data_IF_548645807372
#
_entry.id   IF_548645807372
#
_cell.length_a   1.000
_cell.length_b   1.000
_cell.length_c   1.000
_cell.angle_alpha   90.00
_cell.angle_beta   90.00
_cell.angle_gamma   90.00
#
_symmetry.space_group_name_H-M   'P 1'
#
loop_
_entity.id
_entity.type
_entity.pdbx_description
1 polymer ?
#
# COMPACT_ATOMS: atom_id res chain seq x y z
N UNK A 1 11.49 14.45 -1.77
CA UNK A 1 9.91 14.07 -1.29
C UNK A 1 9.62 12.49 -1.42
N UNK A 2 8.73 12.02 -0.85
CA UNK A 2 8.34 10.86 -0.32
C UNK A 2 6.87 10.33 -1.38
N UNK A 3 6.94 8.92 -2.26
CA UNK A 3 6.01 8.43 -2.84
C UNK A 3 6.22 6.95 -1.81
N UNK A 4 5.05 6.78 -0.76
CA UNK A 4 5.11 5.58 -0.58
C UNK A 4 4.02 4.79 -1.32
N UNK A 5 4.59 3.26 -1.18
CA UNK A 5 3.46 2.29 -2.01
C UNK A 5 3.19 1.14 -1.29
N UNK A 6 2.26 1.05 -0.48
CA UNK A 6 1.73 -0.25 0.38
C UNK A 6 1.36 -1.37 -1.00
N UNK A 7 1.72 -2.46 -0.34
CA UNK A 7 1.82 -3.53 -0.97
C UNK A 7 1.23 -4.82 -0.29
N UNK A 8 0.35 -5.33 0.11
CA UNK A 8 -0.19 -6.40 0.74
C UNK A 8 -1.81 -6.69 0.38
N UNK A 9 -2.21 -7.88 0.74
CA UNK A 9 -3.88 -7.87 0.67
C UNK A 9 -4.47 -7.07 1.46
N UNK A 10 -6.17 -7.44 1.82
CA UNK A 10 -7.27 -6.69 2.03
C UNK A 10 -7.08 -7.65 3.37
N UNK A 11 -7.42 -6.50 4.88
CA UNK A 11 -7.17 -6.98 5.76
C UNK A 11 -5.68 -7.33 6.66
N UNK A 12 -4.45 -6.70 6.23
CA UNK A 12 -3.39 -6.78 6.03
C UNK A 12 -2.88 -5.64 6.93
N UNK A 13 -3.51 -4.86 7.56
CA UNK A 13 -2.83 -3.55 8.46
C UNK A 13 -2.71 -1.98 7.92
N UNK A 14 -2.69 -2.04 6.63
CA UNK A 14 -2.26 -1.01 5.85
C UNK A 14 -3.05 0.05 6.52
N UNK A 15 -4.55 0.49 6.67
CA UNK A 15 -4.91 1.18 6.81
C UNK A 15 -4.79 2.05 8.07
N UNK A 16 -4.65 0.78 8.95
CA UNK A 16 -3.69 0.91 10.70
C UNK A 16 -2.88 1.90 10.73
N UNK A 17 -1.42 1.27 9.71
CA UNK A 17 -0.17 1.67 9.37
C UNK A 17 -0.09 3.01 9.03
N UNK A 18 -0.99 3.43 8.05
CA UNK A 18 -1.14 4.72 7.56
C UNK A 18 -0.98 5.55 8.96
N UNK A 19 -2.35 5.63 9.39
CA UNK A 19 -2.83 6.36 11.04
C UNK A 19 -1.39 6.47 11.52
N UNK A 20 -1.11 5.20 12.22
CA UNK A 20 0.08 5.59 13.05
C UNK A 20 1.24 6.25 12.56
N UNK A 21 1.67 6.25 11.16
CA UNK A 21 2.99 6.48 10.80
C UNK A 21 3.46 7.99 9.58
N UNK A 22 2.46 7.78 9.22
CA UNK A 22 1.68 8.71 8.04
C UNK A 22 0.72 9.61 7.80
N UNK A 23 -0.26 9.74 8.59
CA UNK A 23 -1.64 10.67 9.07
C UNK A 23 -1.36 12.22 8.69
N UNK A 24 -0.03 12.50 9.74
CA UNK A 24 0.83 13.44 9.80
C UNK A 24 1.38 14.04 8.94
N UNK A 25 1.94 13.47 8.15
CA UNK A 25 2.73 13.64 6.99
C UNK A 25 2.94 13.55 5.45
N UNK A 26 1.97 12.43 5.07
CA UNK A 26 1.75 12.13 3.69
C UNK A 26 0.52 12.36 3.59
N UNK A 27 -0.18 12.93 2.64
CA UNK A 27 -1.49 12.86 1.87
C UNK A 27 -1.81 11.15 1.34
N UNK A 28 -3.16 10.85 2.25
CA UNK A 28 -3.55 9.57 1.85
C UNK A 28 -4.01 9.40 0.54
N UNK A 29 -3.88 8.82 -0.81
CA UNK A 29 -4.78 8.21 -1.83
C UNK A 29 -4.90 7.01 -1.25
N UNK A 30 -6.25 7.02 -1.55
CA UNK A 30 -6.83 5.18 -1.79
C UNK A 30 -8.13 5.03 -2.75
N UNK A 31 -8.51 4.05 -3.17
CA UNK A 31 -9.31 3.94 -3.93
C UNK A 31 -10.23 3.65 -3.30
N UNK A 32 -10.88 2.92 -2.02
CA UNK A 32 -11.90 3.09 -1.44
C UNK A 32 -12.34 4.00 -1.13
N UNK A 33 -12.10 5.49 -0.96
CA UNK A 33 -13.34 6.38 -0.36
C UNK A 33 -12.81 7.32 -2.29
N UNK A 34 -12.19 7.15 -3.26
CA UNK A 34 -12.23 8.03 -4.28
C UNK A 34 -13.09 6.97 -5.38
N UNK A 35 -13.55 5.84 -5.02
CA UNK A 35 -14.07 5.12 -6.05
C UNK A 35 -13.73 5.07 -7.32
N UNK A 36 -13.03 5.49 -8.49
CA UNK A 36 -12.72 5.39 -9.27
C UNK A 36 -11.50 5.61 -9.73
N UNK A 37 -10.67 4.98 -10.87
CA UNK A 37 -8.79 5.20 -11.11
C UNK A 37 -8.85 6.90 -11.59
N UNK A 38 -9.86 7.34 -12.09
CA UNK A 38 -9.86 8.78 -12.86
C UNK A 38 -9.42 10.16 -11.84
N UNK A 39 -10.37 9.43 -10.22
CA UNK A 39 -10.36 10.57 -9.66
C UNK A 39 -9.26 10.30 -8.71
N UNK A 40 -8.75 8.87 -8.65
CA UNK A 40 -7.47 8.92 -8.35
C UNK A 40 -6.15 9.40 -8.87
N UNK A 41 -6.41 9.67 -9.83
CA UNK A 41 -5.27 10.09 -10.81
C UNK A 41 -5.56 11.62 -10.57
N UNK A 42 -6.57 12.24 -10.85
CA UNK A 42 -6.18 13.54 -10.69
C UNK A 42 -5.72 13.99 -9.07
N UNK A 43 -5.92 13.66 -7.70
CA UNK A 43 -5.68 13.71 -6.67
C UNK A 43 -3.35 13.28 -6.98
N UNK A 44 -3.20 11.99 -7.85
CA UNK A 44 -2.11 11.77 -7.93
C UNK A 44 -1.15 13.09 -8.31
N UNK A 45 -2.06 13.44 -9.66
CA UNK A 45 -1.34 14.23 -10.21
C UNK A 45 -1.17 15.59 -10.11
N UNK A 46 -1.91 15.92 -9.22
CA UNK A 46 -1.73 17.49 -8.34
C UNK A 46 -0.88 17.26 -7.17
N UNK A 47 -0.60 15.84 -6.65
CA UNK A 47 0.51 15.59 -5.39
C UNK A 47 1.76 15.84 -5.98
N UNK A 48 1.99 15.32 -7.11
CA UNK A 48 2.96 15.06 -8.05
C UNK A 48 3.37 16.63 -8.26
N UNK A 49 2.29 17.65 -8.87
CA UNK A 49 2.78 18.89 -9.54
C UNK A 49 3.25 20.03 -7.55
N UNK A 50 2.51 19.10 -6.97
CA UNK A 50 2.87 20.32 -5.56
C UNK A 50 3.71 19.88 -4.97
N UNK A 51 4.93 18.81 -5.19
CA UNK A 51 5.80 17.87 -4.39
C UNK A 51 5.25 17.60 -3.27
N UNK A 52 4.06 17.41 -3.40
CA UNK A 52 3.17 16.97 -1.71
C UNK A 52 3.46 15.27 -1.70
N UNK A 53 4.33 14.83 -0.54
CA UNK A 53 4.76 13.64 -0.13
C UNK A 53 3.07 13.16 0.41
N UNK A 54 3.45 11.45 -0.29
CA UNK A 54 1.85 10.79 -0.26
C UNK A 54 1.92 9.32 -0.20
N UNK A 55 0.87 8.51 -0.07
CA UNK A 55 0.66 7.24 0.34
C UNK A 55 -0.15 6.33 -0.79
N UNK A 56 -0.33 5.95 -1.24
CA UNK A 56 -0.77 4.65 -1.99
C UNK A 56 -1.19 3.60 -1.13
N UNK A 57 -2.35 4.15 -0.33
CA UNK A 57 -2.95 3.00 0.40
C UNK A 57 -4.07 2.42 -0.53
N UNK A 58 -3.64 1.65 -1.15
CA UNK A 58 -4.18 0.51 -1.98
C UNK A 58 -3.64 -1.21 -1.51
N UNK A 59 -4.03 -1.97 -2.12
CA UNK A 59 -3.53 -3.63 -2.09
C UNK A 59 -2.40 -3.49 -3.09
N UNK A 60 -2.09 -2.89 -4.11
CA UNK A 60 -1.07 -2.39 -5.47
C UNK A 60 -0.37 -4.52 -5.38
N UNK A 61 -1.03 -5.12 -5.58
CA UNK A 61 -0.52 -6.87 -4.79
C UNK A 61 0.61 -7.28 -6.40
N UNK A 62 0.58 -6.70 -7.31
CA UNK A 62 1.99 -6.74 -8.36
C UNK A 62 2.60 -5.89 -9.11
N UNK A 63 3.55 -5.94 -9.70
CA UNK A 63 4.45 -5.37 -10.36
C UNK A 63 3.86 -4.30 -11.05
N UNK A 64 2.62 -4.72 -12.10
CA UNK A 64 2.31 -3.85 -12.94
C UNK A 64 1.06 -2.89 -11.93
N UNK A 65 0.99 -3.47 -10.90
CA UNK A 65 -0.09 -2.30 -10.32
C UNK A 65 0.75 -1.08 -9.86
N UNK A 66 1.79 -1.58 -9.37
CA UNK A 66 2.91 -0.31 -8.39
C UNK A 66 3.64 0.33 -9.37
N UNK A 67 3.88 -0.31 -10.67
CA UNK A 67 4.73 0.22 -12.06
C UNK A 67 3.76 1.74 -11.92
N UNK A 68 2.55 1.82 -12.24
CA UNK A 68 1.54 2.58 -12.51
C UNK A 68 1.95 4.07 -12.13
N UNK A 69 2.12 3.93 -10.83
CA UNK A 69 2.81 5.46 -10.33
C UNK A 69 4.19 5.70 -10.08
N UNK A 70 4.90 4.34 -10.61
CA UNK A 70 6.33 4.79 -9.72
C UNK A 70 6.97 5.69 -11.34
N UNK A 71 7.01 5.52 -12.12
CA UNK A 71 7.86 5.79 -14.00
C UNK A 71 7.22 7.73 -13.57
N UNK A 72 6.22 7.69 -13.19
CA UNK A 72 5.99 9.60 -13.16
C UNK A 72 6.15 10.11 -11.89
N UNK A 73 6.47 9.64 -10.11
CA UNK A 73 6.74 9.48 -9.89
C UNK A 73 8.23 10.50 -9.49
N UNK A 74 9.04 9.02 -10.51
CA UNK A 74 10.38 9.35 -10.50
C UNK A 74 10.82 10.36 -11.23
N UNK A 75 10.11 10.97 -12.54
CA UNK A 75 10.09 12.19 -13.37
C UNK A 75 9.89 13.41 -12.47
N UNK A 76 9.08 13.20 -11.74
CA UNK A 76 8.49 13.95 -10.90
C UNK A 76 9.55 14.43 -9.59
N UNK A 77 10.88 13.75 -9.28
CA UNK A 77 12.02 13.76 -8.65
C UNK A 77 11.54 12.69 -6.98
N UNK A 78 10.84 11.74 -7.10
CA UNK A 78 10.29 11.74 -6.13
C UNK A 78 10.91 10.51 -5.85
N UNK A 79 11.47 10.15 -4.18
CA UNK A 79 11.94 8.75 -4.04
C UNK A 79 10.46 7.82 -3.91
N UNK A 80 10.49 6.41 -4.23
CA UNK A 80 9.31 5.53 -3.92
C UNK A 80 9.68 4.43 -3.45
N UNK A 81 9.40 4.58 -1.99
CA UNK A 81 8.90 3.31 -1.28
C UNK A 81 8.31 2.77 -1.41
N UNK A 82 8.50 0.77 -1.30
CA UNK A 82 7.54 -0.12 -0.59
C UNK A 82 7.62 -0.09 0.63
N UNK A 83 6.36 -0.39 1.08
CA UNK A 83 6.09 -0.96 2.27
C UNK A 83 5.19 -2.18 1.88
N UNK A 84 5.68 -3.64 2.24
CA UNK A 84 5.13 -4.98 1.63
C UNK A 84 4.74 -5.73 3.25
N UNK A 85 3.54 -5.23 3.21
CA UNK A 85 2.49 -5.79 4.34
C UNK A 85 2.74 -7.82 4.46
N UNK A 86 3.59 -8.22 4.81
CA UNK A 86 4.36 -9.35 5.12
C UNK A 86 2.43 -9.84 5.74
N UNK A 87 1.55 -10.48 5.61
CA UNK A 87 0.63 -11.22 6.62
C UNK A 87 0.13 -12.66 5.45
N UNK A 88 -0.13 -13.28 6.64
CA UNK A 88 -0.45 -14.66 5.91
C UNK A 88 -1.68 -14.81 5.77
N UNK A 89 -2.76 -15.54 4.84
CA UNK A 89 -3.80 -15.45 4.34
C UNK A 89 -4.87 -15.75 5.48
N UNK A 90 -4.28 -16.82 6.47
CA UNK A 90 -5.49 -16.95 7.18
C UNK A 90 -5.80 -16.27 8.41
N UNK A 91 -4.83 -15.14 8.73
CA UNK A 91 -4.81 -14.03 9.87
C UNK A 91 -5.67 -13.27 8.83
N UNK A 92 -5.39 -12.71 7.49
CA UNK A 92 -6.06 -11.91 7.51
C UNK A 92 -7.38 -12.10 6.92
N UNK A 93 -7.95 -13.58 6.61
CA UNK A 93 -9.27 -13.87 6.52
C UNK A 93 -10.04 -13.79 7.81
N UNK A 94 -9.60 -14.07 8.82
CA UNK A 94 -9.24 -13.52 10.37
C UNK A 94 -10.12 -12.20 10.77
N UNK A 95 -8.76 -11.13 10.13
CA UNK A 95 -9.65 -10.05 10.19
C UNK A 95 -10.24 -9.73 9.73
N UNK A 96 -10.81 -10.01 8.22
CA UNK A 96 -11.47 -9.58 7.37
C UNK A 96 -13.13 -10.47 7.39
N UNK A 97 -12.61 -11.49 8.15
CA UNK A 97 -14.33 -11.38 9.12
C UNK A 97 -14.81 -10.35 10.48
N UNK A 98 -13.97 -9.66 11.40
CA UNK A 98 -14.53 -9.23 11.93
C UNK A 98 -15.04 -7.52 11.57
N UNK A 99 -14.85 -7.34 10.61
CA UNK A 99 -15.07 -6.16 9.25
C UNK A 99 -16.44 -6.23 8.92
N UNK A 100 -17.54 -5.48 8.86
CA UNK A 100 -18.69 -4.63 9.01
C UNK A 100 -19.02 -4.26 7.33
N UNK A 101 -19.83 -4.20 7.21
CA UNK A 101 -20.21 -3.85 5.40
C UNK A 101 -19.62 -3.62 4.28
N UNK A 102 -19.65 -2.70 3.92
CA UNK A 102 -18.45 -2.71 2.57
C UNK A 102 -17.00 -2.85 2.90
N UNK A 103 -16.57 -2.86 4.17
CA UNK A 103 -14.99 -3.31 4.68
C UNK A 103 -15.19 -4.95 4.30
N UNK A 104 -15.78 -5.94 5.09
CA UNK A 104 -15.87 -7.17 4.88
C UNK A 104 -16.05 -7.42 3.40
N UNK A 105 -14.78 -7.86 2.65
CA UNK A 105 -14.51 -8.18 1.66
C UNK A 105 -15.20 -9.23 1.38
N UNK A 106 -15.64 -10.28 0.21
CA UNK A 106 -15.76 -11.51 -0.12
C UNK A 106 -14.49 -12.17 0.13
N UNK A 107 -14.60 -13.41 0.53
CA UNK A 107 -13.14 -14.43 1.35
C UNK A 107 -12.67 -14.55 -0.26
N UNK A 108 -13.26 -15.05 -1.28
CA UNK A 108 -13.15 -15.31 -2.78
C UNK A 108 -12.05 -13.73 -3.09
N UNK A 109 -12.77 -12.80 -3.02
CA UNK A 109 -11.81 -11.69 -3.77
C UNK A 109 -10.55 -11.25 -2.52
N UNK A 110 -10.12 -12.18 -1.23
CA UNK A 110 -9.50 -11.94 -0.71
C UNK A 110 -8.46 -12.75 -1.38
N UNK A 111 -8.63 -13.78 -1.38
CA UNK A 111 -7.96 -15.35 -1.93
C UNK A 111 -7.38 -14.87 -3.09
N UNK A 112 -7.97 -14.06 -3.80
CA UNK A 112 -7.32 -13.71 -5.11
C UNK A 112 -6.42 -12.58 -5.05
N UNK A 113 -6.72 -11.88 -4.41
CA UNK A 113 -5.37 -10.34 -4.15
C UNK A 113 -4.31 -11.51 -3.60
N UNK A 114 -4.35 -12.29 -2.64
CA UNK A 114 -2.94 -12.95 -1.99
C UNK A 114 -2.33 -13.92 -3.29
N UNK A 115 -3.51 -14.44 -4.37
CA UNK A 115 -2.73 -15.36 -5.05
C UNK A 115 -1.67 -14.29 -6.11
N UNK A 116 -2.54 -12.86 -6.27
CA UNK A 116 -2.06 -12.25 -7.12
C UNK A 116 -0.61 -11.40 -6.67
N UNK A 117 -0.25 -11.60 -4.95
CA UNK A 117 0.42 -10.93 -4.34
C UNK A 117 1.99 -11.14 -5.01
N UNK A 118 2.73 -10.64 -5.29
CA UNK A 118 4.26 -10.13 -5.59
C UNK A 118 5.02 -9.65 -4.54
N UNK A 119 6.04 -10.41 -3.67
CA UNK A 119 7.21 -9.45 -3.38
C UNK A 119 7.47 -8.18 -3.91
N UNK A 120 7.37 -6.84 -3.29
CA UNK A 120 8.48 -5.72 -4.17
C UNK A 120 9.75 -5.90 -3.96
N UNK A 121 10.30 -5.21 -4.76
CA UNK A 121 11.60 -5.52 -4.90
C UNK A 121 12.43 -4.16 -5.78
N UNK A 122 13.69 -4.17 -5.02
CA UNK A 122 14.46 -3.24 -5.91
C UNK A 122 14.49 -2.93 -7.64
N UNK A 123 14.63 -3.85 -7.92
CA UNK A 123 15.02 -4.11 -9.51
C UNK A 123 13.14 -3.63 -10.14
N UNK A 124 12.34 -3.22 -9.54
CA UNK A 124 11.28 -2.71 -10.12
C UNK A 124 11.59 -1.11 -10.01
N UNK A 125 12.59 -0.42 -9.55
CA UNK A 125 12.64 0.80 -9.37
C UNK A 125 12.47 1.37 -8.12
N UNK A 126 12.00 0.43 -7.01
CA UNK A 126 11.95 1.14 -5.88
C UNK A 126 13.26 2.08 -5.37
N UNK A 127 13.54 2.86 -4.36
CA UNK A 127 14.78 3.23 -3.54
C UNK A 127 14.74 2.66 -2.47
N UNK A 128 13.80 1.99 -1.69
CA UNK A 128 13.48 1.26 -1.02
C UNK A 128 12.29 0.68 -0.95
N UNK A 129 13.09 -0.90 0.20
CA UNK A 129 11.76 -1.75 0.26
C UNK A 129 11.59 -1.89 1.95
N UNK A 130 10.41 -1.90 2.52
CA UNK A 130 10.39 -2.28 4.33
C UNK A 130 9.08 -3.68 3.83
N UNK A 131 9.57 -4.65 4.87
CA UNK A 131 8.38 -5.50 4.77
C UNK A 131 7.93 -5.33 6.35
N UNK A 132 6.97 -4.66 6.18
CA UNK A 132 5.92 -4.89 7.65
C UNK A 132 5.09 -5.98 8.20
N UNK A 133 5.35 -6.52 9.24
CA UNK A 133 4.68 -7.52 9.84
C UNK A 133 3.96 -6.96 11.19
N UNK A 134 2.86 -7.32 11.55
CA UNK A 134 1.75 -7.00 12.69
C UNK A 134 2.57 -7.91 14.00
N UNK A 135 3.16 -7.36 14.65
CA UNK A 135 3.50 -7.86 16.25
C UNK A 135 2.36 -7.84 17.20
N UNK A 136 2.34 -9.43 17.61
CA UNK A 136 1.49 -9.90 18.85
C UNK A 136 1.11 -8.79 19.53
N UNK A 137 1.46 -7.76 20.44
CA UNK A 137 1.48 -6.72 20.82
C UNK A 137 0.31 -5.88 20.03
N UNK A 138 0.06 -6.38 19.18
CA UNK A 138 -0.92 -5.45 18.24
C UNK A 138 -0.33 -3.97 17.85
N UNK A 139 1.21 -3.78 17.78
CA UNK A 139 2.06 -2.89 16.82
C UNK A 139 2.40 -3.54 15.46
N UNK A 140 3.63 -2.59 14.80
CA UNK A 140 4.09 -3.19 13.87
C UNK A 140 5.63 -3.65 13.98
N UNK A 141 5.84 -4.16 13.49
CA UNK A 141 8.03 -4.53 13.07
C UNK A 141 7.71 -3.94 11.47
N UNK A 142 8.68 -3.10 11.24
CA UNK A 142 9.14 -2.78 10.14
C UNK A 142 10.61 -3.13 9.84
N UNK A 143 11.14 -3.94 8.51
CA UNK A 143 12.52 -4.15 8.17
C UNK A 143 12.88 -4.06 6.99
N UNK A 144 14.24 -3.45 6.50
CA UNK A 144 14.38 -3.23 5.40
C UNK A 144 14.36 -4.59 4.61
N UNK A 145 14.21 -5.01 3.22
CA UNK A 145 14.40 -6.08 2.08
C UNK A 145 15.09 -5.77 1.00
N UNK A 146 16.23 -6.53 1.04
CA UNK A 146 17.21 -6.64 0.01
C UNK A 146 18.51 -5.46 0.16
N UNK A 147 18.87 -5.21 1.36
CA UNK A 147 20.03 -5.13 1.70
C UNK A 147 21.14 -6.10 1.20
#
# INVERSE_FOLDING_TARGET
MQLIIFTGIQASGKSTFYQSYFYSTHLRINLDMLKTRHRENIIFEAALASKTRMVIDNTNPDREARARYMQRAKQAGFEVIAYYFDTDLSSALARNRQRQGKANIPEAGVRAAYKKLQLPSLDEGFDAVFQVRIAENGGFSVHPLGA
#
